data_IF_914431655238
#
_entry.id   IF_914431655238
#
_cell.length_a   1.000
_cell.length_b   1.000
_cell.length_c   1.000
_cell.angle_alpha   90.00
_cell.angle_beta   90.00
_cell.angle_gamma   90.00
#
_symmetry.space_group_name_H-M   'P 1'
#
loop_
_entity.id
_entity.type
_entity.pdbx_description
1 polymer ?
#
# COMPACT_ATOMS: atom_id res chain seq x y z
N UNK A 1 -18.17 16.82 -10.41
CA UNK A 1 -17.41 15.34 -10.27
C UNK A 1 -16.52 15.40 -11.37
N UNK A 2 -15.26 16.02 -11.82
CA UNK A 2 -14.69 15.19 -13.02
C UNK A 2 -14.74 13.44 -13.20
N UNK A 3 -15.36 12.96 -14.19
CA UNK A 3 -15.58 11.39 -14.44
C UNK A 3 -13.95 11.25 -14.83
N UNK A 4 -13.19 11.26 -14.47
CA UNK A 4 -12.16 10.58 -15.13
C UNK A 4 -12.38 9.16 -15.82
N UNK A 5 -12.95 9.55 -16.99
CA UNK A 5 -13.37 7.97 -17.48
C UNK A 5 -12.53 7.61 -18.51
N UNK A 6 -11.62 6.26 -17.68
CA UNK A 6 -10.30 5.79 -18.18
C UNK A 6 -11.19 4.97 -19.48
N UNK A 7 -9.92 4.09 -20.45
CA UNK A 7 -10.52 3.59 -21.67
C UNK A 7 -10.08 2.06 -20.59
N UNK A 8 -10.96 1.16 -21.12
CA UNK A 8 -11.38 -0.12 -21.11
C UNK A 8 -9.59 -1.13 -20.44
N UNK A 9 -8.91 -0.55 -21.66
CA UNK A 9 -7.58 -1.27 -21.71
C UNK A 9 -6.70 -0.28 -20.68
N UNK A 10 -6.94 0.89 -20.20
CA UNK A 10 -6.30 1.49 -19.36
C UNK A 10 -6.44 1.12 -17.85
N UNK A 11 -7.45 0.77 -17.70
CA UNK A 11 -8.08 -0.05 -16.38
C UNK A 11 -7.42 -1.39 -16.00
N UNK A 12 -7.77 -2.02 -17.38
CA UNK A 12 -6.64 -3.45 -17.38
C UNK A 12 -5.26 -3.23 -17.04
N UNK A 13 -4.48 -2.39 -17.35
CA UNK A 13 -3.08 -2.22 -17.43
C UNK A 13 -2.89 -1.66 -15.95
N UNK A 14 -3.67 -0.74 -15.41
CA UNK A 14 -3.40 -0.41 -14.14
C UNK A 14 -3.87 -1.27 -13.28
N UNK A 15 -4.72 -2.23 -12.89
CA UNK A 15 -5.02 -3.39 -12.35
C UNK A 15 -3.73 -4.46 -12.76
N UNK A 16 -3.45 -4.44 -13.88
CA UNK A 16 -1.81 -5.37 -13.60
C UNK A 16 -0.81 -5.01 -13.27
N UNK A 17 -0.35 -4.05 -13.89
CA UNK A 17 0.88 -3.14 -13.07
C UNK A 17 0.92 -3.09 -11.86
N UNK A 18 -0.48 -2.78 -10.84
CA UNK A 18 -0.30 -2.77 -9.87
C UNK A 18 -0.26 -3.91 -9.14
N UNK A 19 -0.98 -4.74 -9.58
CA UNK A 19 -0.74 -6.21 -8.81
C UNK A 19 0.30 -6.74 -9.14
N UNK A 20 1.70 -6.85 -9.86
CA UNK A 20 3.13 -7.54 -10.49
C UNK A 20 3.99 -6.14 -9.41
N UNK A 21 3.75 -4.95 -9.75
CA UNK A 21 4.42 -3.96 -8.85
C UNK A 21 4.62 -4.79 -7.22
N UNK A 22 3.02 -4.78 -6.81
CA UNK A 22 3.16 -5.22 -5.05
C UNK A 22 3.80 -6.34 -5.17
N UNK A 23 3.19 -7.31 -5.88
CA UNK A 23 3.58 -8.78 -5.51
C UNK A 23 5.14 -8.83 -5.57
N UNK A 24 5.92 -8.04 -6.61
CA UNK A 24 7.37 -7.62 -6.69
C UNK A 24 7.71 -7.34 -5.65
N UNK A 25 7.35 -5.95 -4.84
CA UNK A 25 8.00 -5.80 -3.84
C UNK A 25 7.61 -6.30 -2.84
N UNK A 26 6.84 -6.87 -2.73
CA UNK A 26 5.98 -7.72 -1.37
C UNK A 26 7.25 -9.04 -0.57
N UNK A 27 8.37 -9.58 -2.22
CA UNK A 27 9.25 -10.66 -2.10
C UNK A 27 10.54 -9.93 -2.20
N UNK A 28 10.41 -8.72 -2.53
CA UNK A 28 11.83 -8.30 -2.54
C UNK A 28 11.67 -7.56 -0.93
N UNK A 29 10.71 -7.13 -0.08
CA UNK A 29 10.63 -6.55 1.38
C UNK A 29 10.99 -7.77 1.94
N UNK A 30 10.55 -8.72 1.97
CA UNK A 30 10.73 -10.33 2.64
C UNK A 30 11.96 -10.77 2.48
N UNK A 31 12.59 -10.76 1.73
CA UNK A 31 13.85 -10.79 1.54
C UNK A 31 14.77 -10.09 2.21
N UNK A 32 14.42 -8.75 2.19
CA UNK A 32 15.54 -7.61 2.56
C UNK A 32 14.85 -7.26 3.96
N UNK A 33 13.78 -7.10 4.66
CA UNK A 33 13.40 -7.26 6.42
C UNK A 33 12.75 -8.33 6.88
N UNK A 34 13.46 -9.72 6.65
CA UNK A 34 13.37 -10.82 6.91
C UNK A 34 13.54 -10.82 8.87
N UNK A 35 14.86 -9.87 9.09
CA UNK A 35 14.88 -9.81 10.58
C UNK A 35 14.29 -8.92 11.13
N UNK A 36 13.27 -7.94 10.42
CA UNK A 36 12.47 -7.07 11.20
C UNK A 36 10.69 -7.34 10.95
N UNK A 37 10.56 -8.63 10.73
CA UNK A 37 9.12 -9.37 10.51
C UNK A 37 9.28 -9.43 12.27
N UNK A 38 7.89 -8.99 13.02
CA UNK A 38 7.16 -8.89 14.55
C UNK A 38 6.55 -10.38 14.31
N UNK A 39 5.22 -10.24 13.53
CA UNK A 39 4.42 -11.47 13.29
C UNK A 39 3.80 -11.73 11.90
N UNK A 40 3.34 -12.28 11.66
CA UNK A 40 2.27 -12.91 10.39
C UNK A 40 2.02 -11.48 10.14
N UNK A 41 2.17 -10.87 8.63
CA UNK A 41 1.81 -9.67 8.09
C UNK A 41 2.00 -8.44 8.64
N UNK A 42 2.73 -8.65 9.69
CA UNK A 42 3.58 -7.31 10.27
C UNK A 42 4.76 -6.95 10.68
N UNK A 43 5.45 -6.30 9.79
CA UNK A 43 6.85 -5.99 10.39
C UNK A 43 6.99 -4.60 10.09
N UNK A 44 8.09 -4.19 11.27
CA UNK A 44 8.46 -2.93 11.85
C UNK A 44 8.88 -2.13 10.38
N UNK A 45 9.34 -2.62 9.36
CA UNK A 45 10.25 -1.35 8.42
C UNK A 45 8.89 -2.86 6.64
N UNK A 46 7.59 -2.15 6.65
CA UNK A 46 6.65 -2.61 5.28
C UNK A 46 6.86 -1.49 4.13
N UNK A 47 7.64 -1.70 2.92
CA UNK A 47 8.08 -1.21 1.90
C UNK A 47 6.86 -0.81 0.98
N UNK A 48 5.99 -1.89 0.91
CA UNK A 48 4.85 -2.35 0.40
C UNK A 48 3.84 -1.59 0.52
N UNK A 49 4.26 -1.21 1.40
CA UNK A 49 2.88 0.08 2.61
C UNK A 49 3.03 1.72 1.01
N UNK A 50 4.03 1.89 1.23
CA UNK A 50 4.45 2.73 0.36
C UNK A 50 3.72 2.54 -0.96
N UNK A 51 4.10 1.43 -1.52
CA UNK A 51 3.68 1.47 -2.84
C UNK A 51 2.10 1.45 -2.91
N UNK A 52 1.44 0.97 -2.04
CA UNK A 52 -0.37 0.47 -1.86
C UNK A 52 -1.02 1.66 -1.82
N UNK A 53 -0.11 2.75 -1.38
CA UNK A 53 -0.73 4.17 -1.17
C UNK A 53 -0.15 5.14 -2.64
N UNK A 54 1.10 5.07 -2.88
CA UNK A 54 1.07 5.66 -4.73
C UNK A 54 0.30 5.00 -5.65
N UNK A 55 0.39 3.49 -5.70
CA UNK A 55 -0.57 2.84 -6.60
C UNK A 55 -1.75 3.68 -6.38
N UNK A 56 -2.84 3.61 -5.45
CA UNK A 56 -4.17 3.62 -5.46
C UNK A 56 -4.22 5.62 -5.44
N UNK A 57 -3.32 6.23 -5.40
CA UNK A 57 -3.31 7.69 -5.36
C UNK A 57 -3.11 7.52 -7.30
N UNK A 58 -2.48 7.12 -7.83
CA UNK A 58 -2.37 7.09 -9.12
C UNK A 58 -3.24 6.50 -9.84
N UNK A 59 -3.67 5.31 -10.01
CA UNK A 59 -4.70 4.63 -10.45
C UNK A 59 -6.25 4.78 -9.79
N UNK A 60 -6.17 4.96 -8.54
CA UNK A 60 -7.43 5.00 -8.31
C UNK A 60 -7.70 3.62 -8.10
N UNK A 61 -9.55 3.10 -8.13
CA UNK A 61 -9.74 1.90 -8.04
C UNK A 61 -9.36 0.56 -8.79
N UNK A 62 -8.77 0.87 -10.04
CA UNK A 62 -7.79 -0.28 -10.86
C UNK A 62 -6.68 -0.66 -9.94
N UNK A 63 -6.00 0.01 -9.31
CA UNK A 63 -5.29 0.21 -8.55
C UNK A 63 -5.16 -0.84 -7.65
N UNK A 64 -6.35 -0.34 -6.44
CA UNK A 64 -6.97 -1.08 -4.99
C UNK A 64 -7.27 -2.77 -5.41
N UNK A 65 -8.05 -3.06 -7.03
CA UNK A 65 -8.25 -4.33 -7.37
C UNK A 65 -7.07 -4.72 -7.63
N UNK A 66 -5.83 -4.23 -8.47
CA UNK A 66 -4.66 -4.56 -8.35
C UNK A 66 -4.04 -5.29 -7.06
N UNK A 67 -3.74 -4.46 -6.44
CA UNK A 67 -3.34 -4.63 -4.67
C UNK A 67 -4.31 -6.20 -4.66
N UNK A 68 -5.03 -5.92 -4.28
CA UNK A 68 -6.36 -7.21 -3.56
C UNK A 68 -6.17 -8.33 -3.58
N UNK A 69 -6.41 -8.69 -5.46
CA UNK A 69 -5.50 -9.83 -6.11
C UNK A 69 -4.53 -10.17 -5.76
N UNK A 70 -3.55 -9.34 -5.73
CA UNK A 70 -2.27 -9.86 -5.75
C UNK A 70 -1.99 -10.04 -4.40
N UNK A 71 -2.41 -10.00 -3.26
CA UNK A 71 -2.60 -10.08 -1.83
C UNK A 71 -3.40 -11.20 -1.33
N UNK A 72 -4.63 -11.48 -2.30
CA UNK A 72 -4.77 -12.58 -2.33
C UNK A 72 -4.31 -14.07 -2.75
N UNK A 73 -3.71 -13.73 -3.46
CA UNK A 73 -2.95 -15.10 -4.21
C UNK A 73 -1.67 -15.38 -3.52
N UNK A 74 -1.31 -14.42 -2.96
CA UNK A 74 0.09 -14.06 -2.28
C UNK A 74 -0.15 -14.96 -0.63
N UNK A 75 -1.40 -14.46 -0.21
CA UNK A 75 -2.16 -15.01 0.67
C UNK A 75 -2.11 -16.46 1.02
N UNK A 76 -3.27 -16.69 -0.16
CA UNK A 76 -3.76 -18.24 -0.36
C UNK A 76 -2.44 -19.02 -0.80
N UNK A 77 -1.88 -19.00 -1.45
CA UNK A 77 -0.60 -20.26 -1.65
C UNK A 77 0.34 -19.89 -1.01
N UNK A 78 0.19 -18.49 0.23
CA UNK A 78 1.38 -18.59 0.52
C UNK A 78 1.63 -18.23 2.48
N UNK A 79 1.81 -17.52 3.43
CA UNK A 79 1.86 -17.87 4.59
C UNK A 79 0.45 -17.63 5.63
N UNK A 80 -0.44 -17.42 5.06
CA UNK A 80 -1.74 -17.88 5.33
C UNK A 80 -2.22 -18.99 5.62
N UNK A 81 -2.87 -19.72 6.57
CA UNK A 81 -3.74 -20.64 6.52
C UNK A 81 -5.05 -20.36 5.12
N UNK A 82 -4.90 -21.80 4.74
CA UNK A 82 -6.05 -21.72 3.16
C UNK A 82 -7.05 -21.49 3.71
N UNK A 83 -7.39 -20.77 4.59
CA UNK A 83 -9.08 -20.14 4.96
C UNK A 83 -9.31 -19.20 4.02
N UNK A 84 -10.31 -19.28 3.14
CA UNK A 84 -10.31 -18.52 1.62
C UNK A 84 -11.10 -17.56 2.52
N UNK A 85 -11.92 -17.39 3.54
CA UNK A 85 -12.34 -16.25 3.92
C UNK A 85 -11.22 -15.20 4.27
N UNK A 86 -10.55 -15.79 5.41
CA UNK A 86 -9.17 -14.91 5.53
C UNK A 86 -8.46 -14.08 4.54
N UNK A 87 -8.39 -15.45 3.82
CA UNK A 87 -7.63 -14.56 2.37
C UNK A 87 -8.11 -13.39 1.75
N UNK A 88 -9.39 -13.49 1.42
CA UNK A 88 -10.27 -12.63 0.47
C UNK A 88 -10.38 -11.22 1.49
N UNK A 89 -10.41 -11.22 2.93
CA UNK A 89 -10.38 -10.35 3.46
C UNK A 89 -9.24 -9.63 3.85
N UNK A 90 -8.21 -10.03 3.89
CA UNK A 90 -6.98 -9.29 3.97
C UNK A 90 -6.78 -9.08 2.30
N UNK A 91 -7.17 -9.85 1.60
CA UNK A 91 -6.35 -9.09 0.09
C UNK A 91 -7.60 -7.70 -0.09
N UNK A 92 -9.27 -8.10 -0.02
CA UNK A 92 -9.66 -6.65 0.16
C UNK A 92 -8.98 -5.45 0.77
N UNK A 93 -8.97 -5.72 2.68
CA UNK A 93 -8.57 -4.85 2.83
C UNK A 93 -7.35 -4.00 2.63
N UNK A 94 -6.15 -5.47 2.27
CA UNK A 94 -4.74 -4.45 1.31
C UNK A 94 -4.98 -3.57 0.55
N UNK A 95 -6.14 -3.85 -0.48
CA UNK A 95 -6.11 -2.84 -1.72
C UNK A 95 -7.05 -1.83 -1.27
N UNK A 96 -8.24 -1.87 -0.76
CA UNK A 96 -8.82 -0.55 -0.32
C UNK A 96 -8.82 -0.13 0.94
N UNK A 97 -7.87 -0.21 1.72
CA UNK A 97 -7.85 0.48 3.41
C UNK A 97 -7.09 1.68 2.70
N UNK A 98 -5.91 1.30 1.53
CA UNK A 98 -5.69 2.67 0.85
C UNK A 98 -6.29 3.97 -0.15
N UNK A 99 -7.02 3.17 -0.80
CA UNK A 99 -8.16 3.43 -1.37
C UNK A 99 -9.01 4.53 -0.84
N UNK A 100 -9.24 3.87 0.48
CA UNK A 100 -10.68 4.73 1.42
C UNK A 100 -10.00 5.82 1.90
N UNK A 101 -8.35 6.21 2.06
CA UNK A 101 -7.41 6.86 2.37
C UNK A 101 -7.58 7.76 1.11
N UNK A 102 -7.90 7.37 0.40
CA UNK A 102 -7.27 8.51 -1.20
C UNK A 102 -8.75 9.21 -0.92
N UNK A 103 -10.05 8.42 -0.99
CA UNK A 103 -11.19 8.94 -1.26
C UNK A 103 -11.29 9.94 0.29
N UNK A 104 -11.33 9.91 1.43
CA UNK A 104 -11.35 10.57 2.12
C UNK A 104 -10.28 12.33 2.23
N UNK A 105 -9.70 11.62 1.59
CA UNK A 105 -8.50 12.96 1.49
C UNK A 105 -9.08 14.20 0.94
N UNK A 106 -9.90 13.39 -0.98
CA UNK A 106 -10.36 13.93 -1.43
C UNK A 106 -11.52 14.88 -1.08
N UNK A 107 -12.41 14.02 -0.22
CA UNK A 107 -13.20 15.08 -0.04
C UNK A 107 -13.31 15.66 1.03
N UNK A 108 -12.34 16.10 1.60
CA UNK A 108 -12.12 17.18 2.75
C UNK A 108 -10.99 18.44 1.70
N UNK A 109 -11.33 17.86 0.41
CA UNK A 109 -10.52 19.13 -0.45
C UNK A 109 -8.95 19.56 -0.09
N UNK A 110 -8.62 18.91 0.81
CA UNK A 110 -7.14 19.30 0.40
C UNK A 110 -6.38 18.93 -0.41
N UNK A 111 -6.45 17.69 -1.29
CA UNK A 111 -5.84 17.15 -2.36
C UNK A 111 -6.71 17.27 -3.48
N UNK A 112 -6.30 18.04 -4.78
CA UNK A 112 -6.79 17.80 -5.96
C UNK A 112 -6.87 16.95 -6.96
N UNK A 113 -7.82 16.09 -7.47
CA UNK A 113 -8.09 15.26 -8.15
C UNK A 113 -6.65 14.53 -9.12
N UNK A 114 -5.94 15.64 -9.50
CA UNK A 114 -4.91 15.05 -10.72
C UNK A 114 -3.64 15.04 -9.70
N UNK A 115 -3.67 15.55 -8.25
CA UNK A 115 -2.88 15.12 -7.44
C UNK A 115 -1.61 16.14 -7.34
N UNK A 116 -2.28 17.52 -8.39
CA UNK A 116 -1.36 18.70 -9.04
C UNK A 116 -0.82 19.51 -7.12
N UNK A 117 -1.86 19.97 -6.60
CA UNK A 117 -1.05 20.31 -5.18
C UNK A 117 -0.87 19.59 -4.22
N UNK A 118 -0.53 17.95 -4.54
CA UNK A 118 0.24 17.36 -3.70
C UNK A 118 2.10 18.04 -3.42
N UNK A 119 1.81 18.37 -1.94
CA UNK A 119 2.98 18.70 -1.28
C UNK A 119 3.58 18.08 -0.10
N UNK A 120 5.11 18.04 0.30
CA UNK A 120 5.31 16.99 1.47
C UNK A 120 4.32 17.39 2.81
N UNK A 121 3.88 18.07 3.35
CA UNK A 121 2.82 18.05 4.74
C UNK A 121 1.43 17.02 4.05
N UNK A 122 0.67 17.74 3.28
CA UNK A 122 -0.28 17.09 2.41
C UNK A 122 0.36 15.31 2.30
N UNK A 123 1.33 15.34 1.96
CA UNK A 123 1.86 13.85 1.50
C UNK A 123 1.92 12.59 2.90
N UNK A 124 2.56 13.63 4.08
CA UNK A 124 2.51 12.70 5.01
C UNK A 124 1.42 12.68 5.84
N UNK A 125 0.21 13.70 5.64
CA UNK A 125 -0.96 13.63 6.17
C UNK A 125 -1.76 11.55 5.58
N UNK A 126 -1.35 11.69 4.14
CA UNK A 126 -1.99 10.64 3.31
C UNK A 126 -1.16 9.41 4.44
N UNK A 127 0.13 9.54 3.72
CA UNK A 127 0.60 8.55 5.04
C UNK A 127 0.35 8.19 6.25
N UNK A 128 -0.19 9.07 7.11
CA UNK A 128 -0.67 8.74 8.88
C UNK A 128 -2.18 8.09 8.53
N UNK A 129 -2.88 8.73 7.54
CA UNK A 129 -4.29 8.31 7.54
C UNK A 129 -4.57 6.94 6.78
N UNK A 130 -3.41 6.73 5.82
CA UNK A 130 -3.38 5.51 5.06
C UNK A 130 -2.74 4.51 6.44
N UNK A 131 -1.85 4.30 6.77
CA UNK A 131 -0.98 3.71 7.74
C UNK A 131 -2.24 3.53 8.72
N UNK A 132 -3.08 4.66 9.54
CA UNK A 132 -4.03 4.28 10.67
C UNK A 132 -4.95 3.71 9.86
N UNK A 133 -5.95 3.69 8.99
CA UNK A 133 -6.77 2.54 8.16
C UNK A 133 -6.44 1.11 8.11
N UNK A 134 -4.62 0.91 7.47
CA UNK A 134 -4.42 0.00 7.14
C UNK A 134 -4.29 -0.74 8.14
N UNK A 135 -3.49 -0.68 9.33
CA UNK A 135 -3.23 -1.20 10.87
C UNK A 135 -4.61 -1.25 10.71
N UNK A 136 -5.56 -0.63 11.55
CA UNK A 136 -6.87 -0.59 12.02
C UNK A 136 -7.79 -1.97 11.21
N UNK A 137 -7.94 -1.56 10.24
CA UNK A 137 -8.45 -2.85 9.27
C UNK A 137 -8.35 -4.08 8.85
N UNK A 138 -6.77 -4.47 9.03
CA UNK A 138 -6.39 -5.57 9.37
C UNK A 138 -6.28 -5.98 10.35
N UNK A 139 -5.97 -5.91 11.70
CA UNK A 139 -6.03 -5.89 12.99
C UNK A 139 -7.53 -6.34 13.11
N UNK A 140 -8.26 -5.33 12.98
CA UNK A 140 -9.94 -5.84 12.94
C UNK A 140 -10.57 -6.67 12.57
N UNK A 141 -10.05 -6.84 11.44
CA UNK A 141 -10.24 -8.51 10.60
C UNK A 141 -9.47 -9.66 11.40
N UNK A 142 -8.23 -9.69 11.92
CA UNK A 142 -7.55 -10.65 12.29
C UNK A 142 -8.42 -10.86 13.45
N UNK A 143 -8.76 -10.15 14.29
CA UNK A 143 -9.20 -9.94 15.69
C UNK A 143 -10.97 -10.67 15.42
N UNK A 144 -11.90 -10.20 14.70
CA UNK A 144 -12.99 -11.06 14.04
C UNK A 144 -12.55 -12.12 13.41
N UNK A 145 -11.57 -12.90 13.20
CA UNK A 145 -11.32 -14.14 12.32
C UNK A 145 -10.76 -15.13 13.25
N UNK A 146 -10.29 -14.60 14.71
CA UNK A 146 -9.80 -15.34 15.42
C UNK A 146 -8.42 -15.57 15.56
N UNK A 147 -7.78 -15.02 14.49
CA UNK A 147 -6.51 -15.38 14.43
C UNK A 147 -5.28 -15.43 15.22
N UNK A 148 -4.79 -16.97 15.54
CA UNK A 148 -3.95 -17.04 16.56
C UNK A 148 -2.60 -16.02 16.60
N UNK A 149 -2.51 -15.05 17.60
CA UNK A 149 -0.89 -14.20 17.00
C UNK A 149 -1.06 -13.40 16.74
N UNK A 150 -2.49 -12.65 16.09
CA UNK A 150 -3.14 -11.33 15.68
C UNK A 150 -4.31 -10.52 16.00
N UNK A 151 -4.32 -9.65 15.65
CA UNK A 151 -5.96 -9.07 16.25
C UNK A 151 -5.87 -7.79 17.41
N UNK A 152 -4.77 -7.70 18.11
CA UNK A 152 -3.92 -7.06 19.24
C UNK A 152 -3.56 -5.66 18.98
N UNK A 153 -3.61 -4.84 19.93
CA UNK A 153 -3.22 -3.67 19.75
C UNK A 153 -1.60 -3.64 19.86
N UNK A 154 -0.56 -4.12 20.16
CA UNK A 154 0.53 -4.37 20.05
C UNK A 154 0.65 -4.35 18.22
N UNK A 155 -0.05 -5.15 17.32
CA UNK A 155 -0.14 -5.78 16.36
C UNK A 155 -0.32 -4.35 15.50
N UNK A 156 -1.32 -3.60 16.09
CA UNK A 156 -1.84 -2.41 15.31
C UNK A 156 -0.80 -1.33 15.14
N UNK A 157 0.07 -1.22 16.39
CA UNK A 157 1.07 -0.13 16.79
C UNK A 157 2.18 -0.75 15.68
N UNK A 158 2.13 -1.54 15.68
CA UNK A 158 3.67 -2.40 14.95
C UNK A 158 3.80 -2.19 13.57
N UNK A 159 2.14 -2.38 13.11
CA UNK A 159 1.88 -2.36 11.37
C UNK A 159 2.11 -1.06 11.38
N UNK A 160 1.19 -0.01 12.57
CA UNK A 160 1.47 1.47 11.84
C UNK A 160 2.64 1.74 11.83
N UNK A 161 3.64 1.66 12.41
CA UNK A 161 5.11 2.23 12.59
C UNK A 161 5.62 1.70 11.31
N UNK A 162 5.43 0.22 11.11
CA UNK A 162 6.09 -0.11 10.11
C UNK A 162 5.26 0.38 8.45
N UNK A 163 3.73 0.56 8.37
CA UNK A 163 3.28 1.43 7.31
C UNK A 163 4.09 2.48 6.97
N UNK A 164 4.01 3.26 8.07
CA UNK A 164 4.46 5.09 8.20
C UNK A 164 6.08 4.74 7.55
N UNK A 165 6.91 4.18 8.37
CA UNK A 165 8.49 4.04 7.63
C UNK A 165 8.79 3.56 6.37
N UNK A 166 7.67 2.56 6.58
CA UNK A 166 7.80 1.90 4.75
C UNK A 166 7.40 2.49 3.78
N UNK A 167 6.54 3.33 4.09
CA UNK A 167 5.95 4.51 3.09
C UNK A 167 7.27 5.67 3.22
N UNK A 168 7.83 6.43 4.22
CA UNK A 168 8.81 6.97 3.62
C UNK A 168 9.78 6.92 3.35
N UNK A 169 10.44 5.47 3.86
CA UNK A 169 11.73 4.82 3.03
C UNK A 169 11.28 4.63 1.71
N UNK A 170 10.12 3.97 1.08
CA UNK A 170 9.81 4.40 -0.18
C UNK A 170 9.86 5.56 -1.28
N UNK A 171 9.30 6.68 -0.32
CA UNK A 171 9.53 8.14 -0.55
C UNK A 171 10.41 8.65 -1.08
N UNK A 172 11.57 8.07 -0.31
CA UNK A 172 12.91 8.82 0.05
C UNK A 172 13.63 7.54 -0.98
N UNK A 173 13.61 6.88 -1.46
CA UNK A 173 14.03 5.73 -2.51
C UNK A 173 13.61 5.95 -3.81
N UNK A 174 12.49 6.47 -4.09
CA UNK A 174 11.76 7.01 -5.48
C UNK A 174 12.67 8.55 -5.74
N UNK A 175 12.82 9.88 -4.69
CA UNK A 175 13.07 10.90 -4.59
C UNK A 175 14.76 10.93 -5.01
N UNK A 176 15.66 9.94 -3.94
CA UNK A 176 17.30 9.61 -4.23
C UNK A 176 17.46 9.44 -5.91
N UNK A 177 16.34 8.20 -5.75
CA UNK A 177 16.63 7.40 -7.64
C UNK A 177 16.38 8.57 -8.30
N UNK A 178 15.38 8.89 -8.48
CA UNK A 178 15.28 10.35 -9.93
C UNK A 178 16.38 11.53 -9.89
N UNK A 179 16.81 11.72 -8.65
CA UNK A 179 18.12 12.99 -8.07
C UNK A 179 19.11 12.37 -8.57
N UNK A 180 19.77 11.24 -8.97
CA UNK A 180 20.93 10.71 -9.70
C UNK A 180 20.61 10.44 -10.72
N UNK A 181 19.20 9.93 -11.43
CA UNK A 181 19.15 9.99 -12.60
C UNK A 181 19.48 11.18 -13.42
N UNK A 182 19.14 12.10 -12.49
CA UNK A 182 19.03 13.73 -13.13
C UNK A 182 20.43 14.00 -13.52
N UNK A 183 21.07 13.76 -12.03
CA UNK A 183 22.56 14.15 -12.18
C UNK A 183 23.39 13.22 -13.15
N UNK A 184 22.86 12.44 -13.65
CA UNK A 184 23.66 11.37 -14.56
C UNK A 184 23.53 12.01 -16.12
N UNK A 185 21.86 12.33 -15.83
CA UNK A 185 21.17 13.25 -17.47
C UNK A 185 22.12 14.42 -17.26
N UNK A 186 22.55 15.20 -16.29
CA UNK A 186 22.91 16.92 -16.67
C UNK A 186 24.69 16.33 -17.35
N UNK A 187 25.23 15.21 -16.52
CA UNK A 187 26.61 14.60 -16.62
C UNK A 187 27.26 14.32 -18.28
N UNK A 188 25.88 13.76 -18.76
CA UNK A 188 25.58 13.23 -20.04
C UNK A 188 25.90 14.23 -21.43
N UNK A 189 25.31 15.74 -20.84
CA UNK A 189 25.03 16.28 -22.21
C UNK A 189 25.91 17.42 -21.79
#
# INVERSE_FOLDING_TARGET
>A
MPKISFLPSEWFVGIVVSALSYATLFYINSWLTGSLIYSLGVNWIYLPAGLRLFITLIFGLPGAIGIALATFTISYFGALPQDLTLCIGTGLISGFAPYLARVLILSNTQLAPDLSNLNLPKLVICILLYALLSAGLHQFWYATMALDGAGTPNHFLVMFIGDVFGSLLLISVIKYGLDLLRHFKQRAR
#
